data_IF_032177759592
#
_entry.id   IF_032177759592
#
_cell.length_a   1.000
_cell.length_b   1.000
_cell.length_c   1.000
_cell.angle_alpha   90.00
_cell.angle_beta   90.00
_cell.angle_gamma   90.00
#
_symmetry.space_group_name_H-M   'P 1'
#
loop_
_entity.id
_entity.type
_entity.pdbx_description
1 polymer ?
#
# COMPACT_ATOMS: atom_id res chain seq x y z
N UNK A 1 15.96 14.23 -8.28
CA UNK A 1 15.29 12.76 -7.79
C UNK A 1 14.05 12.95 -7.83
N UNK A 2 13.70 11.65 -8.36
CA UNK A 2 12.31 11.32 -8.57
C UNK A 2 11.95 10.20 -6.93
N UNK A 3 11.33 10.59 -6.00
CA UNK A 3 10.78 9.15 -5.38
C UNK A 3 10.41 7.80 -5.85
N UNK A 4 11.05 6.75 -5.22
CA UNK A 4 10.55 5.85 -5.35
C UNK A 4 9.99 4.83 -4.39
N UNK A 5 8.83 3.73 -4.66
CA UNK A 5 8.08 2.61 -3.85
C UNK A 5 8.80 1.50 -4.04
N UNK A 6 9.31 0.62 -2.78
CA UNK A 6 10.16 -0.42 -2.97
C UNK A 6 9.57 -0.93 -1.86
N UNK A 7 9.22 -2.67 -2.19
CA UNK A 7 9.02 -3.89 -1.43
C UNK A 7 10.02 -4.53 -1.21
N UNK A 8 9.88 -5.57 -0.14
CA UNK A 8 11.20 -6.64 0.50
C UNK A 8 10.14 -7.76 0.92
N UNK A 9 10.58 -8.95 0.32
CA UNK A 9 10.34 -9.99 0.78
C UNK A 9 10.85 -10.36 2.39
N UNK A 10 11.71 -10.35 2.75
CA UNK A 10 12.39 -10.67 3.83
C UNK A 10 12.74 -9.32 4.99
N UNK A 11 12.71 -8.67 6.12
CA UNK A 11 13.06 -8.00 7.09
C UNK A 11 14.68 -7.62 6.74
N UNK A 12 15.38 -8.92 6.50
CA UNK A 12 16.71 -9.13 6.39
C UNK A 12 17.66 -7.88 5.43
N UNK A 13 16.95 -7.55 4.29
CA UNK A 13 16.37 -7.34 3.13
C UNK A 13 17.00 -5.29 3.42
N UNK A 14 16.17 -5.08 4.41
CA UNK A 14 16.69 -3.53 4.66
C UNK A 14 17.69 -2.99 4.69
N UNK A 15 18.37 -3.67 6.13
CA UNK A 15 20.06 -2.61 5.82
C UNK A 15 20.80 -2.66 4.46
N UNK A 16 21.10 -3.99 4.08
CA UNK A 16 21.23 -3.73 2.60
C UNK A 16 20.75 -2.95 1.04
N UNK A 17 19.31 -2.65 1.32
CA UNK A 17 18.91 -1.38 0.64
C UNK A 17 19.29 -0.59 1.01
N UNK A 18 19.35 -0.07 2.41
CA UNK A 18 20.02 1.27 3.01
C UNK A 18 21.26 1.64 2.35
N UNK A 19 22.19 0.54 2.59
CA UNK A 19 23.44 0.84 1.92
C UNK A 19 23.41 0.61 0.72
N UNK A 20 22.68 0.54 -0.23
CA UNK A 20 22.79 0.53 -1.64
C UNK A 20 21.87 2.08 -2.26
N UNK A 21 20.83 2.70 -0.78
CA UNK A 21 20.67 4.10 -1.17
C UNK A 21 21.80 4.97 -0.43
N UNK A 22 22.26 4.52 0.41
CA UNK A 22 23.75 5.15 0.70
C UNK A 22 24.58 5.75 -0.20
N UNK A 23 25.10 4.89 -0.79
CA UNK A 23 26.11 4.51 -1.77
C UNK A 23 25.33 6.06 -3.25
N UNK A 24 24.40 5.51 -3.66
CA UNK A 24 23.68 6.52 -4.74
C UNK A 24 23.20 7.58 -4.05
N UNK A 25 23.41 7.96 -3.18
CA UNK A 25 23.43 9.45 -2.30
C UNK A 25 24.41 10.39 -1.79
N UNK A 26 25.66 9.66 -1.86
CA UNK A 26 26.70 10.28 -2.29
C UNK A 26 27.63 9.64 -0.91
N UNK A 27 27.46 8.86 -0.29
CA UNK A 27 27.84 7.86 0.80
C UNK A 27 27.20 7.51 2.11
N UNK A 28 28.15 6.69 2.97
CA UNK A 28 27.54 6.69 4.46
C UNK A 28 26.65 7.20 5.19
N UNK A 29 25.55 7.10 5.41
CA UNK A 29 24.32 8.17 6.39
C UNK A 29 23.86 8.85 5.10
N UNK A 30 23.84 9.26 4.28
CA UNK A 30 23.69 10.32 3.14
C UNK A 30 22.31 9.97 2.75
N UNK A 31 21.71 8.71 2.66
CA UNK A 31 20.02 8.53 3.03
C UNK A 31 19.37 9.10 3.58
N UNK A 32 19.80 8.35 4.67
CA UNK A 32 19.03 8.57 6.06
C UNK A 32 18.79 10.14 6.41
N UNK A 33 19.64 11.52 5.64
CA UNK A 33 19.34 12.42 6.02
C UNK A 33 18.62 13.54 5.07
N UNK A 34 18.36 12.37 4.30
CA UNK A 34 17.16 12.61 3.06
C UNK A 34 16.28 11.72 2.06
N UNK A 35 15.47 10.80 3.01
CA UNK A 35 15.19 9.73 2.47
C UNK A 35 14.34 10.05 1.31
N UNK A 36 14.41 9.46 0.16
CA UNK A 36 13.92 9.72 -1.17
C UNK A 36 13.13 8.32 -1.43
N UNK A 37 12.96 7.16 -0.66
CA UNK A 37 12.25 5.79 -0.85
C UNK A 37 10.91 5.96 -0.17
N UNK A 38 10.05 5.03 -0.54
CA UNK A 38 8.40 5.00 0.64
C UNK A 38 9.06 3.51 0.31
N UNK A 39 8.78 2.88 1.26
CA UNK A 39 8.70 1.14 2.11
C UNK A 39 7.58 0.75 1.60
N UNK A 40 6.97 0.05 0.60
CA UNK A 40 5.83 -0.41 0.63
C UNK A 40 5.80 -1.73 1.19
N UNK A 41 4.69 -2.22 1.80
CA UNK A 41 4.12 -3.42 2.04
C UNK A 41 2.76 -3.83 1.93
N UNK A 42 2.58 -4.86 1.72
CA UNK A 42 0.80 -5.61 1.99
C UNK A 42 0.56 -6.61 3.56
N UNK A 43 0.53 -5.17 4.52
CA UNK A 43 0.75 -6.23 6.80
C UNK A 43 -1.00 -6.26 6.16
N UNK A 44 -2.05 -6.36 5.50
CA UNK A 44 -3.27 -7.06 5.92
C UNK A 44 -3.54 -8.10 4.40
N UNK A 45 -3.53 -9.27 5.38
CA UNK A 45 -4.47 -10.71 4.56
C UNK A 45 -6.03 -10.42 4.73
N UNK A 46 -6.41 -9.78 3.96
CA UNK A 46 -7.88 -9.67 3.90
C UNK A 46 -8.90 -10.86 3.95
N UNK A 47 -9.90 -11.08 4.79
CA UNK A 47 -10.53 -9.81 5.52
C UNK A 47 -9.71 -9.74 7.23
N UNK A 48 -9.48 -8.67 7.32
CA UNK A 48 -9.64 -8.37 8.84
C UNK A 48 -7.83 -9.38 9.07
N UNK A 49 -7.24 -9.51 8.69
CA UNK A 49 -5.92 -10.61 9.42
C UNK A 49 -4.38 -10.06 8.89
N UNK A 50 -3.78 -9.76 10.09
CA UNK A 50 -2.73 -9.11 10.01
C UNK A 50 -1.41 -10.05 9.62
N UNK A 51 -0.62 -9.42 8.49
CA UNK A 51 0.34 -10.48 7.48
C UNK A 51 1.18 -10.45 8.46
N UNK A 52 2.48 -11.75 8.94
CA UNK A 52 2.92 -11.76 10.13
C UNK A 52 4.44 -10.74 9.50
N UNK A 53 4.80 -11.67 8.48
CA UNK A 53 5.73 -11.00 7.55
C UNK A 53 5.98 -9.63 7.00
N UNK A 54 5.28 -9.10 6.34
CA UNK A 54 5.08 -7.75 5.75
C UNK A 54 4.58 -6.46 6.99
N UNK A 55 4.17 -7.09 8.24
CA UNK A 55 3.96 -6.20 9.19
C UNK A 55 5.31 -6.03 10.22
N UNK A 56 6.23 -7.13 10.14
CA UNK A 56 7.29 -7.12 10.32
C UNK A 56 8.37 -6.15 9.69
N UNK A 57 8.21 -5.81 8.77
CA UNK A 57 8.84 -4.99 7.85
C UNK A 57 8.43 -3.57 8.12
N UNK A 58 7.64 -3.48 7.76
CA UNK A 58 6.87 -2.18 8.14
C UNK A 58 6.71 -2.04 9.55
N UNK A 59 6.72 -2.41 10.28
CA UNK A 59 7.51 -1.92 11.48
C UNK A 59 8.94 -1.84 12.27
N UNK A 60 9.77 -2.40 11.13
CA UNK A 60 11.18 -1.63 11.30
C UNK A 60 11.11 -0.57 10.40
N UNK A 61 10.61 -0.82 9.21
CA UNK A 61 10.73 0.39 8.70
C UNK A 61 10.41 1.77 9.64
N UNK A 62 9.29 1.76 10.34
CA UNK A 62 8.61 2.67 10.89
C UNK A 62 9.84 3.03 11.99
N UNK A 63 10.09 2.34 12.49
CA UNK A 63 11.46 2.14 13.66
C UNK A 63 12.61 2.99 13.04
N UNK A 64 12.56 2.94 11.69
CA UNK A 64 13.87 3.71 11.20
C UNK A 64 13.36 5.28 11.24
N UNK A 65 12.00 5.57 11.14
CA UNK A 65 11.70 7.01 10.90
C UNK A 65 11.02 7.07 9.09
N UNK A 66 11.60 6.23 8.36
CA UNK A 66 11.19 5.79 6.75
C UNK A 66 9.64 6.11 6.67
N UNK A 67 9.41 6.67 5.06
CA UNK A 67 8.17 6.47 4.97
C UNK A 67 7.55 5.43 4.48
N UNK A 68 6.80 5.07 5.30
CA UNK A 68 5.57 3.38 5.26
C UNK A 68 4.67 3.90 3.76
N UNK A 69 4.51 2.86 3.01
CA UNK A 69 3.31 2.99 1.97
C UNK A 69 2.47 1.64 2.80
N UNK A 70 1.08 1.62 2.98
CA UNK A 70 0.64 0.70 3.87
C UNK A 70 -0.59 0.35 2.44
N UNK A 71 -0.55 -0.75 1.45
CA UNK A 71 -0.97 -1.51 0.64
C UNK A 71 -2.09 -2.36 0.90
N UNK A 72 -3.32 -1.92 1.27
CA UNK A 72 -4.46 -2.80 1.75
C UNK A 72 -5.20 -3.30 0.44
N UNK A 73 -5.45 -4.36 -0.04
CA UNK A 73 -5.74 -4.85 -1.18
C UNK A 73 -6.78 -5.76 -0.91
N UNK A 74 -8.43 -5.23 -0.23
CA UNK A 74 -9.51 -5.88 -0.32
C UNK A 74 -10.23 -6.55 -1.57
N UNK A 75 -10.58 -7.51 -2.20
CA UNK A 75 -11.43 -7.81 -3.82
C UNK A 75 -12.75 -8.07 -2.82
N UNK A 76 -13.51 -7.13 -3.80
CA UNK A 76 -15.26 -6.81 -4.04
C UNK A 76 -15.60 -8.52 -4.23
N UNK A 77 -16.30 -9.15 -3.41
CA UNK A 77 -16.88 -9.97 -3.52
C UNK A 77 -16.28 -11.67 -3.15
N UNK A 78 -14.99 -10.90 -3.16
CA UNK A 78 -13.83 -12.35 -2.64
C UNK A 78 -13.60 -12.45 -1.05
N UNK A 79 -12.52 -11.11 -0.92
CA UNK A 79 -11.91 -10.77 0.28
C UNK A 79 -12.83 -9.50 1.17
N UNK A 80 -13.83 -9.30 0.64
CA UNK A 80 -14.36 -8.05 1.13
C UNK A 80 -16.02 -8.70 0.74
N UNK A 81 -17.09 -7.65 1.24
CA UNK A 81 -18.09 -7.62 0.88
C UNK A 81 -18.71 -7.26 -0.55
N UNK A 82 -19.40 -7.73 -1.71
CA UNK A 82 -19.64 -7.69 -2.81
C UNK A 82 -20.09 -6.12 -3.27
N UNK A 83 -20.94 -5.43 -2.09
CA UNK A 83 -21.03 -4.08 -2.27
C UNK A 83 -19.64 -3.12 -2.60
N UNK A 84 -19.65 -2.47 -3.71
CA UNK A 84 -18.49 -1.02 -3.15
C UNK A 84 -18.40 -0.32 -2.02
N UNK A 85 -19.61 0.09 -1.44
CA UNK A 85 -19.30 0.37 -0.21
C UNK A 85 -19.16 -0.18 1.04
N UNK A 86 -19.46 -1.77 1.15
CA UNK A 86 -18.59 -2.31 2.14
C UNK A 86 -17.77 -2.67 2.08
N UNK A 87 -16.85 -2.92 0.24
CA UNK A 87 -15.77 -3.25 0.02
C UNK A 87 -14.83 -1.82 0.62
N UNK A 88 -15.53 -0.32 0.47
CA UNK A 88 -14.74 0.44 0.89
C UNK A 88 -14.63 0.36 2.42
N UNK A 89 -15.82 0.16 3.06
CA UNK A 89 -15.76 0.39 4.50
C UNK A 89 -14.21 -0.31 5.28
N UNK A 90 -14.58 -1.64 4.96
CA UNK A 90 -13.29 -2.81 5.11
C UNK A 90 -12.21 -2.36 4.53
N UNK A 91 -12.05 -2.07 3.82
CA UNK A 91 -10.54 -0.85 3.04
C UNK A 91 -9.92 -0.07 3.85
N UNK A 92 -10.97 0.87 4.21
CA UNK A 92 -10.16 2.01 5.30
C UNK A 92 -10.30 1.31 6.23
N UNK A 93 -10.88 0.68 7.42
CA UNK A 93 -10.89 -0.15 8.55
C UNK A 93 -9.44 -0.82 8.42
N UNK A 94 -9.21 -1.58 7.72
CA UNK A 94 -7.73 -2.44 8.01
C UNK A 94 -6.62 -1.23 7.94
N UNK A 95 -7.12 -0.62 6.86
CA UNK A 95 -5.74 0.60 6.49
C UNK A 95 -5.66 1.42 7.74
N UNK A 96 -6.85 2.01 8.20
CA UNK A 96 -6.59 2.51 9.40
C UNK A 96 -6.27 1.89 10.71
N UNK A 97 -6.66 0.38 10.68
CA UNK A 97 -5.60 -0.40 11.42
C UNK A 97 -4.14 -0.40 11.62
N UNK A 98 -3.55 -0.49 10.80
CA UNK A 98 -2.30 -0.39 10.04
C UNK A 98 -1.57 1.26 10.26
N UNK A 99 -2.17 2.57 9.72
CA UNK A 99 -1.98 3.32 10.52
C UNK A 99 -1.63 3.37 12.34
N UNK A 100 -2.50 3.41 13.14
CA UNK A 100 -2.62 3.36 14.33
C UNK A 100 -1.53 1.76 14.90
N UNK A 101 -1.19 1.09 14.65
CA UNK A 101 0.18 0.46 14.38
C UNK A 101 0.95 0.72 14.48
N UNK A 102 1.28 1.89 13.13
CA UNK A 102 2.48 2.29 12.70
C UNK A 102 2.98 3.31 13.87
N UNK A 103 1.87 3.63 14.53
CA UNK A 103 1.99 5.38 15.30
C UNK A 103 1.66 5.45 16.70
N UNK A 104 1.58 3.93 17.15
CA UNK A 104 1.98 2.99 18.43
C UNK A 104 3.62 2.94 18.50
N UNK A 105 4.07 2.56 17.05
CA UNK A 105 5.50 2.61 17.08
C UNK A 105 6.52 3.47 17.42
N UNK A 106 5.96 4.82 16.40
CA UNK A 106 6.85 6.18 16.15
C UNK A 106 5.33 7.15 15.77
N UNK A 107 5.19 7.61 17.03
CA UNK A 107 4.50 8.95 17.03
C UNK A 107 5.22 10.05 15.49
N UNK A 108 4.22 9.96 14.73
CA UNK A 108 4.45 10.59 13.87
C UNK A 108 5.11 10.21 12.44
N UNK A 109 5.39 9.18 12.61
CA UNK A 109 6.19 8.12 11.18
C UNK A 109 5.12 8.91 10.16
N UNK A 110 6.09 9.20 8.79
CA UNK A 110 5.40 9.25 7.69
C UNK A 110 4.69 8.32 7.34
N UNK A 111 3.16 8.28 6.35
CA UNK A 111 2.47 7.40 6.31
C UNK A 111 1.72 7.54 4.68
N UNK A 112 1.58 6.72 4.02
CA UNK A 112 0.73 7.08 3.04
C UNK A 112 -0.52 6.20 3.31
N UNK A 113 -1.57 6.40 2.87
CA UNK A 113 -2.68 5.60 3.00
C UNK A 113 -2.87 5.09 1.44
N UNK A 114 -2.09 3.33 1.87
CA UNK A 114 -2.49 2.65 0.51
C UNK A 114 -3.82 1.99 0.36
N UNK A 115 -4.99 2.64 0.27
CA UNK A 115 -6.07 1.79 0.54
C UNK A 115 -6.26 1.29 -1.14
N UNK A 116 -6.27 0.29 -1.54
CA UNK A 116 -6.14 -0.81 -2.83
C UNK A 116 -7.46 -1.62 -3.35
N UNK A 117 -8.46 -0.99 -2.91
CA UNK A 117 -9.70 -2.17 -2.83
C UNK A 117 -9.63 -2.16 -4.48
N UNK A 118 -9.87 -3.89 -4.63
CA UNK A 118 -10.05 -4.51 -6.13
C UNK A 118 -11.47 -5.15 -6.24
N UNK A 119 -11.55 -5.07 -7.36
CA UNK A 119 -13.32 -5.96 -8.07
C UNK A 119 -12.52 -7.60 -8.50
N UNK A 120 -13.72 -8.64 -7.87
CA UNK A 120 -13.51 -9.80 -8.82
C UNK A 120 -14.81 -9.95 -9.60
N UNK A 121 -14.92 -10.36 -10.60
CA UNK A 121 -15.67 -11.39 -11.26
C UNK A 121 -16.25 -12.29 -10.58
N UNK A 122 -17.37 -11.90 -10.26
CA UNK A 122 -18.36 -13.09 -8.98
C UNK A 122 -18.39 -14.10 -10.40
N UNK A 123 -18.82 -14.25 -11.65
CA UNK A 123 -19.21 -15.39 -12.43
C UNK A 123 -17.63 -16.33 -12.54
N UNK A 124 -16.66 -15.77 -12.67
CA UNK A 124 -15.44 -16.63 -13.06
C UNK A 124 -14.69 -16.54 -11.72
N UNK A 125 -14.54 -15.74 -10.88
CA UNK A 125 -13.70 -15.94 -9.12
C UNK A 125 -12.33 -14.77 -10.00
N UNK A 126 -12.10 -14.61 -11.20
CA UNK A 126 -11.22 -13.83 -11.20
C UNK A 126 -11.01 -12.82 -11.00
N UNK A 127 -9.87 -11.85 -10.63
CA UNK A 127 -9.32 -10.28 -10.29
C UNK A 127 -9.87 -9.14 -11.78
N UNK A 128 -9.98 -8.29 -11.34
CA UNK A 128 -11.01 -7.75 -12.49
C UNK A 128 -10.38 -6.19 -12.52
N UNK A 129 -9.31 -5.73 -13.20
CA UNK A 129 -8.62 -4.80 -13.17
C UNK A 129 -8.80 -3.99 -14.16
N UNK A 130 -8.87 -2.83 -13.82
CA UNK A 130 -9.30 -1.48 -15.07
C UNK A 130 -10.31 -1.33 -15.42
N UNK A 131 -11.63 -1.72 -14.41
CA UNK A 131 -13.18 -1.46 -15.12
C UNK A 131 -13.61 -0.47 -13.95
N UNK A 132 -14.61 0.22 -14.57
CA UNK A 132 -15.33 1.29 -14.26
C UNK A 132 -15.97 1.31 -12.32
N UNK A 133 -16.16 -0.09 -11.86
CA UNK A 133 -16.23 0.00 -10.80
C UNK A 133 -14.65 -0.30 -10.04
N UNK A 134 -13.88 -0.53 -10.40
CA UNK A 134 -12.39 -0.12 -9.82
C UNK A 134 -12.19 1.28 -9.94
N UNK A 135 -12.63 1.85 -11.54
CA UNK A 135 -12.26 3.54 -10.80
C UNK A 135 -13.12 4.05 -10.31
N UNK A 136 -14.29 3.34 -9.55
CA UNK A 136 -15.47 4.56 -8.78
C UNK A 136 -14.67 4.03 -7.38
N UNK A 137 -14.92 3.02 -7.00
CA UNK A 137 -14.03 2.37 -5.67
C UNK A 137 -12.81 3.38 -5.41
N UNK A 138 -11.86 2.99 -6.53
CA UNK A 138 -10.70 3.86 -6.14
C UNK A 138 -10.81 5.20 -6.05
N UNK A 139 -11.77 6.45 -6.61
CA UNK A 139 -11.79 7.65 -6.52
C UNK A 139 -12.58 7.68 -4.73
N UNK A 140 -13.58 6.67 -4.46
CA UNK A 140 -13.87 6.74 -3.17
C UNK A 140 -12.99 6.59 -1.64
N UNK A 141 -11.72 5.61 -2.13
CA UNK A 141 -10.36 5.55 -1.43
C UNK A 141 -9.73 6.62 -1.36
N UNK A 142 -9.81 7.48 -2.52
CA UNK A 142 -8.74 8.80 -2.31
C UNK A 142 -9.77 9.39 -1.61
N UNK A 143 -10.85 9.71 -1.68
CA UNK A 143 -11.61 10.80 -0.70
C UNK A 143 -11.80 10.53 0.67
N UNK A 144 -11.64 9.33 1.08
CA UNK A 144 -11.45 8.89 2.23
C UNK A 144 -9.68 9.00 2.81
N UNK A 145 -8.70 9.19 2.50
CA UNK A 145 -7.38 9.44 2.59
C UNK A 145 -7.65 11.14 2.84
N UNK A 146 -8.08 11.57 2.00
CA UNK A 146 -8.22 13.21 2.08
C UNK A 146 -8.79 13.63 3.21
N UNK A 147 -9.81 13.01 3.70
CA UNK A 147 -10.79 13.32 4.56
C UNK A 147 -9.69 13.07 5.91
N UNK A 148 -8.68 11.95 5.94
CA UNK A 148 -8.62 11.37 7.12
C UNK A 148 -6.57 12.93 7.05
N UNK A 149 -6.48 13.59 6.19
CA UNK A 149 -5.60 14.49 5.57
C UNK A 149 -4.21 13.51 5.37
N UNK A 150 -4.38 12.58 4.94
CA UNK A 150 -3.20 11.35 4.60
C UNK A 150 -2.90 11.48 3.30
N UNK A 151 -1.33 11.60 2.62
CA UNK A 151 -1.03 11.12 1.34
C UNK A 151 -1.76 9.92 1.02
N UNK A 152 -2.19 9.43 -0.35
CA UNK A 152 -3.27 8.43 -0.32
C UNK A 152 -2.40 7.65 -1.57
N UNK A 153 -2.73 6.81 -1.87
CA UNK A 153 -2.33 5.69 -3.58
C UNK A 153 -3.56 4.58 -3.44
N UNK A 154 -3.66 5.01 -4.83
CA UNK A 154 -4.89 3.65 -5.08
C UNK A 154 -4.14 2.76 -6.01
N UNK A 155 -4.50 1.55 -6.24
CA UNK A 155 -4.01 0.42 -7.73
C UNK A 155 -5.16 1.20 -8.30
N UNK A 156 -4.02 1.67 -9.83
CA UNK A 156 -4.99 2.11 -10.83
C UNK A 156 -4.03 1.61 -11.95
N UNK A 157 -4.22 1.58 -13.23
CA UNK A 157 -3.82 0.96 -14.54
C UNK A 157 -3.24 -0.36 -14.63
N UNK A 158 -4.27 -1.25 -13.52
CA UNK A 158 -4.26 -2.57 -14.06
C UNK A 158 -4.84 -3.27 -14.63
N UNK A 159 -4.17 -4.31 -15.88
CA UNK A 159 -4.90 -4.80 -16.77
C UNK A 159 -4.30 -6.31 -17.04
N UNK A 160 -6.00 -7.22 -17.29
CA UNK A 160 -5.68 -8.60 -16.97
C UNK A 160 -4.85 -8.83 -19.05
N UNK A 161 -5.17 -7.64 -19.82
CA UNK A 161 -4.36 -7.83 -21.00
C UNK A 161 -3.25 -7.84 -21.00
N UNK A 162 -2.64 -8.76 -22.02
CA UNK A 162 -1.07 -9.18 -22.27
C UNK A 162 -0.42 -7.63 -23.43
N UNK A 163 -1.11 -7.03 -23.82
CA UNK A 163 -1.19 -6.02 -24.95
C UNK A 163 -1.89 -4.84 -24.35
N UNK A 164 -1.00 -3.76 -23.86
CA UNK A 164 -1.79 -2.56 -23.60
C UNK A 164 -2.43 -1.48 -24.94
N UNK A 165 -3.51 -1.91 -25.38
CA UNK A 165 -4.34 -1.12 -26.09
C UNK A 165 -5.32 0.03 -25.81
N UNK A 166 -6.34 0.78 -26.75
CA UNK A 166 -7.27 1.95 -25.96
C UNK A 166 -8.05 1.26 -25.31
N UNK A 167 -8.14 0.16 -25.15
CA UNK A 167 -9.48 -0.34 -24.38
C UNK A 167 -8.97 -0.91 -22.85
N UNK A 168 -7.83 -1.02 -22.70
CA UNK A 168 -7.38 -1.46 -21.59
C UNK A 168 -5.72 -0.41 -21.19
#
# INVERSE_FOLDING_TARGET
>A
QKPACITFRDRSHIPHAIRLFDLASGGEGSFMKKPSVIFGGCPIVSPLRIGRENMEILIDTAKLGLTVDLAVPPQAGATAPATLAGTLVQTVAETLACVAIVNLIRPGCPICFAAWPFITDLRSGSFTGGGGEQALIGAAAIQMGNYYGLPTSVGAGMTDSKIPDAQY
#
